data_IF_329438229484
#
_entry.id   IF_329438229484
#
_cell.length_a   1.000
_cell.length_b   1.000
_cell.length_c   1.000
_cell.angle_alpha   90.00
_cell.angle_beta   90.00
_cell.angle_gamma   90.00
#
_symmetry.space_group_name_H-M   'P 1'
#
loop_
_entity.id
_entity.type
_entity.pdbx_description
1 polymer ?
#
# COMPACT_ATOMS: atom_id res chain seq x y z
N UNK A 1 -35.03 12.93 18.40
CA UNK A 1 -34.02 12.17 19.25
C UNK A 1 -33.04 11.98 18.68
N UNK A 2 -31.64 11.61 19.22
CA UNK A 2 -30.43 12.36 19.20
C UNK A 2 -29.77 11.31 17.95
N UNK A 3 -28.79 12.10 17.02
CA UNK A 3 -28.12 11.69 16.29
C UNK A 3 -27.10 11.16 16.74
N UNK A 4 -27.19 9.39 16.80
CA UNK A 4 -25.99 8.74 16.74
C UNK A 4 -24.92 9.07 15.59
N UNK A 5 -23.67 10.13 15.91
CA UNK A 5 -22.55 10.48 15.94
C UNK A 5 -21.81 9.19 15.72
N UNK A 6 -22.06 8.26 14.93
CA UNK A 6 -20.83 6.83 15.50
C UNK A 6 -19.62 7.85 14.74
N UNK A 7 -18.87 8.28 16.43
CA UNK A 7 -17.82 8.76 15.74
C UNK A 7 -16.67 7.76 15.51
N UNK A 8 -16.39 7.96 14.34
CA UNK A 8 -15.91 7.77 12.88
C UNK A 8 -14.04 7.56 13.56
N UNK A 9 -13.73 6.93 14.49
CA UNK A 9 -12.49 6.71 15.44
C UNK A 9 -11.45 6.73 14.08
N UNK A 10 -10.57 7.63 13.69
CA UNK A 10 -9.20 7.82 12.81
C UNK A 10 -8.76 6.03 12.67
N UNK A 11 -8.86 5.33 12.06
CA UNK A 11 -8.26 3.75 11.90
C UNK A 11 -6.53 4.44 12.35
N UNK A 12 -6.36 4.82 13.36
CA UNK A 12 -4.84 4.90 13.47
C UNK A 12 -4.05 3.51 13.71
N UNK A 13 -4.40 2.63 14.61
CA UNK A 13 -4.41 1.36 13.78
C UNK A 13 -3.98 0.81 12.85
N UNK A 14 -4.60 1.27 11.43
CA UNK A 14 -4.54 0.95 9.92
C UNK A 14 -3.22 1.72 10.03
N UNK A 15 -2.92 2.90 10.47
CA UNK A 15 -1.80 4.09 9.98
C UNK A 15 -0.14 3.15 10.38
N UNK A 16 -0.39 2.57 11.71
CA UNK A 16 0.24 2.25 12.50
C UNK A 16 0.94 0.73 11.56
N UNK A 17 0.08 0.06 11.42
CA UNK A 17 0.08 -1.01 10.51
C UNK A 17 0.06 -0.94 9.38
N UNK A 18 0.33 -0.22 8.03
CA UNK A 18 0.70 0.06 7.71
C UNK A 18 2.11 0.58 7.05
N UNK A 19 2.14 1.65 8.21
CA UNK A 19 4.06 2.23 8.57
C UNK A 19 4.97 1.07 9.10
N UNK A 20 4.30 -0.03 10.22
CA UNK A 20 5.25 -1.22 10.43
C UNK A 20 5.41 -2.14 9.14
N UNK A 21 4.62 -2.32 8.37
CA UNK A 21 4.64 -3.49 7.19
C UNK A 21 5.69 -2.57 6.01
N UNK A 22 5.51 -1.32 6.26
CA UNK A 22 6.82 -0.66 4.91
C UNK A 22 8.33 -0.95 5.73
N UNK A 23 8.12 -0.21 7.11
CA UNK A 23 9.75 -1.08 7.87
C UNK A 23 9.93 -2.39 7.30
N UNK A 24 9.17 -3.18 8.24
CA UNK A 24 9.71 -4.30 8.05
C UNK A 24 9.76 -4.54 6.82
N UNK A 25 9.48 -4.45 5.37
CA UNK A 25 10.30 -4.41 4.08
C UNK A 25 11.30 -3.90 3.95
N UNK A 26 11.57 -2.85 4.48
CA UNK A 26 12.81 -1.92 4.04
C UNK A 26 13.66 -2.49 5.15
N UNK A 27 13.48 -3.21 6.24
CA UNK A 27 14.69 -3.95 6.81
C UNK A 27 15.09 -5.22 6.50
N UNK A 28 14.12 -5.78 5.91
CA UNK A 28 14.51 -7.13 5.22
C UNK A 28 14.79 -6.82 4.02
N UNK A 29 15.21 -5.90 3.15
CA UNK A 29 15.66 -5.18 2.17
C UNK A 29 16.93 -5.24 2.68
N UNK A 30 17.48 -4.28 3.81
CA UNK A 30 18.17 -3.99 3.79
C UNK A 30 19.59 -5.86 4.16
N UNK A 31 18.71 -5.90 4.93
CA UNK A 31 19.44 -7.49 5.69
C UNK A 31 19.64 -8.35 4.66
N UNK A 32 18.67 -8.56 3.40
CA UNK A 32 18.81 -10.09 2.79
C UNK A 32 18.94 -9.45 1.44
N UNK A 33 18.87 -7.71 1.12
CA UNK A 33 18.49 -7.64 0.01
C UNK A 33 17.80 -8.23 -1.16
N UNK A 34 16.26 -8.18 -0.80
CA UNK A 34 15.33 -9.02 -1.29
C UNK A 34 14.81 -7.57 -1.50
N UNK A 35 14.59 -7.17 -2.58
CA UNK A 35 13.71 -6.34 -3.52
C UNK A 35 12.12 -6.57 -3.57
N UNK A 36 11.95 -8.31 -3.76
CA UNK A 36 10.57 -8.05 -3.95
C UNK A 36 9.98 -8.65 -2.99
N UNK A 37 10.36 -8.93 -1.77
CA UNK A 37 9.41 -8.70 -0.91
C UNK A 37 9.48 -7.46 -0.04
N UNK A 38 10.56 -6.25 -0.50
CA UNK A 38 10.26 -5.14 -0.40
C UNK A 38 9.14 -4.46 -1.34
N UNK A 39 9.51 -4.65 -2.15
CA UNK A 39 7.88 -4.79 -3.39
C UNK A 39 6.56 -4.93 -2.91
N UNK A 40 6.23 -6.43 -2.19
CA UNK A 40 5.41 -6.46 -1.67
C UNK A 40 4.93 -6.10 -0.47
N UNK A 41 5.65 -6.20 0.69
CA UNK A 41 5.45 -5.36 1.66
C UNK A 41 5.15 -3.49 1.20
N UNK A 42 6.15 -3.13 0.84
CA UNK A 42 5.94 -1.47 0.72
C UNK A 42 4.58 -1.24 -0.25
N UNK A 43 4.01 -2.12 -0.64
CA UNK A 43 2.70 -1.94 -1.38
C UNK A 43 1.06 -2.19 -0.41
N UNK A 44 1.64 -3.29 -0.06
CA UNK A 44 0.86 -3.78 1.19
C UNK A 44 0.40 -2.66 2.17
N UNK A 45 1.74 -2.06 3.05
CA UNK A 45 1.90 -1.31 3.71
C UNK A 45 0.87 0.53 3.51
N UNK A 46 1.58 0.75 1.92
CA UNK A 46 1.08 1.58 1.29
C UNK A 46 -0.79 1.81 1.10
N UNK A 47 -1.16 0.49 1.03
CA UNK A 47 -2.54 0.73 1.10
C UNK A 47 -3.27 0.55 2.53
N UNK A 48 -2.74 0.27 3.66
CA UNK A 48 -3.39 0.25 4.80
C UNK A 48 -3.74 1.73 5.29
N UNK A 49 -2.25 2.61 5.15
CA UNK A 49 -2.37 3.71 5.32
C UNK A 49 -2.78 4.29 4.35
N UNK A 50 -3.52 4.13 3.26
CA UNK A 50 -4.52 4.78 2.68
C UNK A 50 -5.72 4.74 2.84
N UNK A 51 -6.29 3.66 3.49
CA UNK A 51 -7.38 3.27 4.10
C UNK A 51 -7.49 3.79 5.75
N UNK A 52 -6.21 4.46 6.39
CA UNK A 52 -6.21 4.82 7.32
C UNK A 52 -6.30 6.38 7.48
N UNK A 53 -6.26 6.93 5.76
CA UNK A 53 -6.41 8.00 6.04
C UNK A 53 -7.69 8.45 5.17
N UNK A 54 -8.41 7.50 4.54
CA UNK A 54 -9.47 7.46 4.11
C UNK A 54 -10.98 8.36 4.77
N UNK A 55 -10.97 8.21 6.05
CA UNK A 55 -11.62 8.24 6.96
C UNK A 55 -11.88 10.51 6.97
N UNK A 56 -10.39 10.61 6.82
CA UNK A 56 -9.90 11.84 7.22
C UNK A 56 -10.08 12.71 5.94
N UNK A 57 -10.07 12.62 5.00
CA UNK A 57 -9.86 12.82 3.14
C UNK A 57 -11.94 13.60 2.84
N UNK A 58 -12.26 14.73 3.19
CA UNK A 58 -13.42 15.06 2.75
C UNK A 58 -13.30 15.50 1.82
N UNK A 59 -14.83 15.44 0.43
CA UNK A 59 -14.73 16.10 -0.81
C UNK A 59 -13.63 15.48 -1.70
N UNK A 60 -14.25 16.66 -3.07
CA UNK A 60 -12.96 16.18 -4.34
C UNK A 60 -11.72 15.85 -4.20
N UNK A 61 -11.39 15.88 -3.16
CA UNK A 61 -9.97 15.49 -2.91
C UNK A 61 -9.55 13.37 -2.73
N UNK A 62 -10.29 13.37 -1.97
CA UNK A 62 -10.54 11.95 -1.53
C UNK A 62 -10.88 11.05 -3.19
N UNK A 63 -11.63 11.99 -3.80
CA UNK A 63 -11.68 11.22 -5.37
C UNK A 63 -10.93 11.19 -6.48
N UNK A 64 -10.07 12.32 -6.21
CA UNK A 64 -8.69 12.34 -6.83
C UNK A 64 -7.17 11.42 -6.57
N UNK A 65 -7.41 11.51 -4.94
CA UNK A 65 -6.34 10.47 -4.37
C UNK A 65 -6.83 9.05 -4.70
N UNK A 66 -7.87 8.50 -4.70
CA UNK A 66 -8.38 7.07 -4.87
C UNK A 66 -8.22 6.84 -6.82
N UNK A 67 -7.80 7.82 -7.17
CA UNK A 67 -8.12 8.04 -8.98
C UNK A 67 -6.28 7.64 -9.27
N UNK A 68 -5.55 8.45 -8.26
CA UNK A 68 -4.12 8.26 -8.43
C UNK A 68 -3.81 6.91 -7.90
N UNK A 69 -4.01 6.67 -6.55
CA UNK A 69 -3.96 5.16 -5.95
C UNK A 69 -4.41 4.52 -6.81
N UNK A 70 -5.10 4.20 -7.39
CA UNK A 70 -5.96 3.21 -8.30
C UNK A 70 -4.82 2.99 -9.25
N UNK A 71 -4.75 4.09 -10.06
CA UNK A 71 -3.49 4.24 -11.30
C UNK A 71 -2.29 3.93 -11.13
N UNK A 72 -1.86 3.76 -9.55
CA UNK A 72 -0.52 3.81 -9.33
C UNK A 72 -0.65 2.14 -8.88
N UNK A 73 -1.37 1.61 -7.91
CA UNK A 73 -1.68 0.21 -8.07
C UNK A 73 -1.17 -0.74 -9.44
N UNK A 74 -2.04 -0.20 -10.94
CA UNK A 74 -2.52 -1.29 -11.91
C UNK A 74 -0.64 -0.84 -11.97
N UNK A 75 0.10 0.06 -12.12
CA UNK A 75 0.89 0.41 -12.71
C UNK A 75 2.27 -0.35 -11.98
N UNK A 76 2.18 -0.68 -10.05
CA UNK A 76 3.24 -1.20 -10.12
C UNK A 76 2.71 -3.15 -10.04
N UNK A 77 1.81 -3.42 -10.23
CA UNK A 77 1.20 -4.32 -10.48
C UNK A 77 1.63 -5.01 -12.11
N UNK A 78 1.61 -4.11 -12.74
CA UNK A 78 2.18 -4.14 -14.41
C UNK A 78 3.80 -4.35 -13.97
N UNK A 79 4.43 -3.74 -12.95
CA UNK A 79 6.16 -3.93 -12.47
C UNK A 79 6.15 -4.91 -11.90
N UNK A 80 5.59 -5.40 -11.36
CA UNK A 80 5.65 -6.34 -10.89
C UNK A 80 5.75 -7.91 -11.80
N UNK A 81 4.75 -7.60 -12.72
CA UNK A 81 4.49 -8.44 -13.32
C UNK A 81 5.33 -9.14 -14.52
N UNK A 82 5.82 -7.40 -15.05
CA UNK A 82 7.38 -7.99 -15.68
C UNK A 82 8.03 -8.22 -15.26
N UNK A 83 8.34 -8.01 -13.86
CA UNK A 83 9.35 -8.58 -13.07
C UNK A 83 9.69 -9.89 -12.85
N UNK A 84 8.09 -10.67 -12.82
CA UNK A 84 7.82 -12.09 -12.75
C UNK A 84 8.11 -12.65 -14.14
N UNK A 85 7.69 -12.19 -15.16
CA UNK A 85 7.81 -12.71 -16.18
C UNK A 85 9.41 -12.54 -16.79
N UNK A 86 10.13 -11.76 -16.52
CA UNK A 86 11.49 -11.55 -17.08
C UNK A 86 12.33 -12.19 -16.18
N UNK A 87 12.61 -12.23 -14.66
CA UNK A 87 12.93 -13.45 -13.98
C UNK A 87 12.73 -14.95 -14.34
N UNK A 88 11.53 -15.08 -14.87
CA UNK A 88 10.99 -16.72 -15.25
C UNK A 88 11.97 -16.56 -16.34
N UNK A 89 11.90 -16.26 -17.46
CA UNK A 89 12.52 -16.16 -18.63
C UNK A 89 14.07 -16.51 -18.32
N UNK A 90 14.83 -15.40 -17.44
CA UNK A 90 15.99 -15.90 -17.34
C UNK A 90 16.77 -16.90 -16.45
N UNK A 91 15.31 -18.05 -15.85
CA UNK A 91 15.93 -18.88 -15.13
C UNK A 91 15.42 -19.98 -15.88
N UNK A 92 14.69 -20.11 -16.97
CA UNK A 92 14.94 -21.62 -18.08
C UNK A 92 15.83 -20.99 -19.24
N UNK A 93 17.06 -20.30 -19.19
CA UNK A 93 17.82 -19.80 -19.96
C UNK A 93 19.15 -20.30 -19.72
#
# INVERSE_FOLDING_TARGET
MKDHYKQSQPLYSLLVIGSIIILSGILNYVMNGDYVSLGILFFAGSGFVLLGIKPKISGRNAERLNKYIRTAFFIALLILSYWFIFGYLKLFK
#
